data_IF_606229679642
#
_entry.id   IF_606229679642
#
_cell.length_a   1.000
_cell.length_b   1.000
_cell.length_c   1.000
_cell.angle_alpha   90.00
_cell.angle_beta   90.00
_cell.angle_gamma   90.00
#
_symmetry.space_group_name_H-M   'P 1'
#
loop_
_entity.id
_entity.type
_entity.pdbx_description
1 polymer ?
#
# COMPACT_ATOMS: atom_id res chain seq x y z
N UNK A 1 36.58 18.28 35.22
CA UNK A 1 37.29 17.50 34.46
C UNK A 1 36.01 16.37 33.98
N UNK A 2 34.94 15.75 34.98
CA UNK A 2 33.67 15.04 34.55
C UNK A 2 32.96 16.28 33.43
N UNK A 3 32.67 17.15 34.11
CA UNK A 3 31.44 18.10 33.39
C UNK A 3 31.91 18.59 31.79
N UNK A 4 33.61 18.76 31.39
CA UNK A 4 33.72 19.12 30.37
C UNK A 4 33.83 17.91 29.46
N UNK A 5 33.84 16.99 29.96
CA UNK A 5 33.97 15.31 29.08
C UNK A 5 32.17 15.25 28.84
N UNK A 6 31.37 15.29 30.01
CA UNK A 6 29.99 15.00 29.82
C UNK A 6 29.13 15.71 28.31
N UNK A 7 29.81 17.50 28.69
CA UNK A 7 29.28 18.35 27.47
C UNK A 7 30.25 18.23 26.04
N UNK A 8 31.44 17.57 26.20
CA UNK A 8 31.29 17.26 24.89
C UNK A 8 31.54 16.14 24.47
N UNK A 9 30.64 15.06 24.93
CA UNK A 9 29.23 13.66 24.80
C UNK A 9 28.52 14.41 24.40
N UNK A 10 27.92 15.02 25.11
CA UNK A 10 26.27 15.72 24.31
C UNK A 10 26.49 16.60 23.11
N UNK A 11 27.17 17.58 22.74
CA UNK A 11 27.42 17.88 22.00
C UNK A 11 27.69 17.06 20.25
N UNK A 12 28.94 15.85 20.70
CA UNK A 12 29.35 15.10 19.80
C UNK A 12 27.88 14.45 19.27
N UNK A 13 27.11 13.92 20.44
CA UNK A 13 25.92 12.91 20.22
C UNK A 13 24.75 13.95 18.82
N UNK A 14 24.70 14.70 19.41
CA UNK A 14 23.78 16.55 18.70
C UNK A 14 24.01 16.42 17.38
N UNK A 15 25.39 16.81 16.96
CA UNK A 15 25.90 16.85 15.72
C UNK A 15 25.94 15.58 14.58
N UNK A 16 25.66 14.48 15.92
CA UNK A 16 25.94 12.87 14.73
C UNK A 16 23.87 13.03 14.75
N UNK A 17 23.44 13.40 15.68
CA UNK A 17 21.92 13.05 15.28
C UNK A 17 21.42 13.95 14.54
N UNK A 18 22.08 15.06 14.59
CA UNK A 18 21.69 16.14 13.37
C UNK A 18 22.02 15.74 12.05
N UNK A 19 23.53 15.64 11.56
CA UNK A 19 24.15 14.46 10.77
C UNK A 19 22.86 13.78 9.82
N UNK A 20 22.08 12.53 11.11
CA UNK A 20 21.62 11.78 10.76
C UNK A 20 20.59 11.84 10.33
N UNK A 21 19.39 13.20 10.99
CA UNK A 21 18.50 14.03 10.64
C UNK A 21 18.51 14.65 8.71
N UNK A 22 19.69 15.21 8.82
CA UNK A 22 19.90 15.95 7.12
C UNK A 22 19.95 14.82 6.17
N UNK A 23 20.25 13.47 7.08
CA UNK A 23 20.44 12.45 5.45
C UNK A 23 19.42 11.55 5.51
N UNK A 24 18.56 11.18 6.16
CA UNK A 24 17.48 10.17 6.16
C UNK A 24 16.44 10.24 5.99
N UNK A 25 16.24 12.35 6.33
CA UNK A 25 14.89 12.68 6.10
C UNK A 25 14.86 13.02 4.46
N UNK A 26 13.46 12.92 3.89
CA UNK A 26 13.03 13.13 2.67
C UNK A 26 12.11 14.67 2.48
N UNK A 27 11.99 15.10 3.84
CA UNK A 27 11.29 16.29 4.29
C UNK A 27 12.13 17.43 4.52
N UNK A 28 13.03 18.49 3.85
CA UNK A 28 13.66 19.42 4.31
C UNK A 28 13.18 19.86 5.19
N UNK A 29 11.75 20.09 5.29
CA UNK A 29 11.41 20.97 6.00
C UNK A 29 11.35 20.54 7.64
N UNK A 30 10.90 19.36 7.80
CA UNK A 30 11.39 18.63 8.45
C UNK A 30 12.73 18.06 9.20
N UNK A 31 13.71 17.94 8.58
CA UNK A 31 14.77 17.92 8.38
C UNK A 31 15.64 18.79 9.06
N UNK A 32 15.53 20.34 8.96
CA UNK A 32 15.67 21.86 9.15
C UNK A 32 15.36 21.75 11.09
N UNK A 33 14.04 21.64 10.63
CA UNK A 33 13.11 21.18 12.32
C UNK A 33 14.38 20.38 13.30
N UNK A 34 14.18 19.48 13.28
CA UNK A 34 15.36 18.53 13.99
C UNK A 34 16.68 18.60 13.89
N UNK A 35 17.42 19.23 12.95
CA UNK A 35 18.74 19.55 13.15
C UNK A 35 18.51 20.68 14.20
N UNK A 36 17.99 21.70 13.69
CA UNK A 36 18.08 23.41 14.70
C UNK A 36 17.53 22.87 16.06
N UNK A 37 16.76 21.76 16.35
CA UNK A 37 16.29 21.37 18.01
C UNK A 37 17.44 20.34 18.43
N UNK A 38 18.47 19.91 17.84
CA UNK A 38 19.33 18.83 18.03
C UNK A 38 20.63 20.57 18.32
N UNK A 39 20.78 21.18 17.75
CA UNK A 39 22.09 22.06 18.40
C UNK A 39 21.26 23.13 19.12
N UNK A 40 20.08 23.37 19.32
CA UNK A 40 19.26 24.46 20.46
C UNK A 40 19.29 23.56 21.63
N UNK A 41 19.12 22.59 21.78
CA UNK A 41 18.77 21.56 22.80
C UNK A 41 19.89 20.54 22.89
N UNK A 42 21.26 20.63 23.00
CA UNK A 42 22.03 19.72 22.98
C UNK A 42 21.80 18.24 23.96
N UNK A 43 21.92 17.20 23.35
CA UNK A 43 21.74 15.71 24.14
C UNK A 43 19.69 15.89 24.16
N UNK A 44 19.14 16.73 24.58
CA UNK A 44 17.45 16.79 24.61
C UNK A 44 16.96 16.48 23.18
N UNK A 45 17.21 17.39 22.59
CA UNK A 45 17.01 17.45 21.11
C UNK A 45 17.32 16.10 20.24
N UNK A 46 18.39 15.85 20.59
CA UNK A 46 18.93 14.49 20.10
C UNK A 46 17.70 13.54 20.42
N UNK A 47 17.40 13.22 21.27
CA UNK A 47 16.89 12.39 22.49
C UNK A 47 15.58 12.57 21.86
N UNK A 48 15.06 13.77 21.82
CA UNK A 48 13.36 13.57 20.55
C UNK A 48 13.47 13.26 19.23
N UNK A 49 14.88 13.45 18.53
CA UNK A 49 15.02 12.62 17.30
C UNK A 49 14.87 11.31 17.28
N UNK A 50 15.93 10.94 17.98
CA UNK A 50 15.37 9.37 18.12
C UNK A 50 14.60 8.46 18.35
N UNK A 51 13.44 9.63 19.12
CA UNK A 51 12.29 8.49 19.40
C UNK A 51 10.97 9.05 18.60
N UNK A 52 10.85 10.29 18.06
CA UNK A 52 9.96 10.89 16.96
C UNK A 52 10.35 10.78 15.99
N UNK A 53 11.31 11.65 15.73
CA UNK A 53 12.21 12.18 14.60
C UNK A 53 12.34 10.88 13.55
N UNK A 54 12.68 9.40 13.68
CA UNK A 54 13.14 8.20 13.30
C UNK A 54 11.33 7.47 12.46
N UNK A 55 11.61 7.30 11.65
CA UNK A 55 9.90 6.81 11.06
C UNK A 55 10.26 5.68 10.99
N UNK A 56 9.82 4.87 12.20
CA UNK A 56 10.04 3.13 12.43
C UNK A 56 9.05 2.56 11.58
N UNK A 57 8.49 3.71 11.36
CA UNK A 57 7.19 2.75 10.21
C UNK A 57 7.91 1.92 9.20
N UNK A 58 8.54 3.26 8.02
CA UNK A 58 9.04 3.50 7.12
C UNK A 58 10.47 2.35 7.18
N UNK A 59 10.80 1.79 8.11
CA UNK A 59 11.98 1.09 8.49
C UNK A 59 11.17 -0.51 8.69
N UNK A 60 10.13 -0.31 9.27
CA UNK A 60 9.41 -1.99 9.59
C UNK A 60 8.92 -2.06 8.04
N UNK A 61 7.94 -1.33 7.19
CA UNK A 61 7.53 -2.01 5.93
C UNK A 61 8.49 -1.94 5.35
N UNK A 62 9.74 -1.52 4.83
CA UNK A 62 11.28 -1.98 3.88
C UNK A 62 11.56 -3.09 4.47
N UNK A 63 11.81 -3.51 6.19
CA UNK A 63 11.87 -5.23 6.30
C UNK A 63 11.08 -6.16 6.23
N UNK A 64 9.46 -5.88 5.62
CA UNK A 64 8.65 -6.20 5.11
C UNK A 64 8.69 -6.72 3.89
N UNK A 65 9.16 -5.36 3.03
CA UNK A 65 9.24 -5.91 2.17
C UNK A 65 10.49 -6.69 1.12
N UNK A 66 11.62 -6.67 2.19
CA UNK A 66 12.75 -7.60 1.88
C UNK A 66 12.74 -9.01 2.09
N UNK A 67 11.54 -9.23 3.16
CA UNK A 67 11.16 -10.30 3.56
C UNK A 67 10.05 -10.82 2.85
N UNK A 68 9.44 -10.44 2.31
CA UNK A 68 8.35 -10.69 1.91
C UNK A 68 8.34 -10.61 -0.16
N UNK A 69 10.19 -10.31 -0.50
CA UNK A 69 10.44 -10.15 -1.83
C UNK A 69 10.92 -11.89 -1.88
N UNK A 70 11.78 -12.66 -0.71
CA UNK A 70 12.03 -13.90 -0.47
C UNK A 70 10.75 -14.71 -0.42
N UNK A 71 9.50 -14.85 -0.44
CA UNK A 71 8.11 -15.45 -0.62
C UNK A 71 8.03 -15.68 -2.51
N UNK A 72 8.46 -16.49 -2.97
CA UNK A 72 7.97 -17.15 -4.53
C UNK A 72 6.48 -16.44 -4.68
N UNK A 73 6.39 -15.22 -4.85
CA UNK A 73 4.82 -15.17 -5.77
C UNK A 73 5.29 -16.38 -7.15
N UNK A 74 4.68 -16.64 -7.35
CA UNK A 74 4.90 -17.89 -8.56
C UNK A 74 4.61 -16.67 -9.43
N UNK A 75 5.54 -15.70 -9.99
CA UNK A 75 4.84 -14.88 -11.23
C UNK A 75 4.67 -15.76 -12.10
N UNK A 76 3.77 -15.33 -12.95
CA UNK A 76 3.18 -16.41 -14.39
C UNK A 76 4.41 -16.24 -15.08
N UNK A 77 4.93 -17.81 -15.13
CA UNK A 77 6.18 -17.98 -16.07
C UNK A 77 5.75 -17.39 -17.22
N UNK A 78 5.75 -15.96 -18.06
CA UNK A 78 5.56 -15.62 -19.34
C UNK A 78 3.85 -15.84 -19.73
N UNK A 79 3.37 -15.22 -19.28
CA UNK A 79 2.00 -15.55 -19.79
C UNK A 79 2.29 -15.08 -21.14
N UNK A 80 2.53 -16.13 -22.10
CA UNK A 80 2.57 -15.98 -23.27
C UNK A 80 1.13 -16.11 -23.98
N UNK A 81 0.32 -15.16 -23.70
CA UNK A 81 -1.03 -14.35 -24.31
C UNK A 81 -0.20 -13.72 -25.72
N UNK A 82 0.20 -14.39 -26.96
CA UNK A 82 0.08 -14.04 -28.31
C UNK A 82 -1.25 -13.62 -28.24
N UNK A 83 -1.79 -12.76 -28.98
CA UNK A 83 -2.72 -12.54 -29.82
C UNK A 83 -3.06 -12.98 -30.63
N UNK A 84 -4.36 -14.04 -30.78
CA UNK A 84 -4.29 -15.14 -32.41
C UNK A 84 -3.77 -14.43 -33.08
N UNK A 85 -3.00 -14.69 -34.28
CA UNK A 85 -2.74 -13.85 -35.39
C UNK A 85 -3.66 -13.57 -36.33
N UNK A 86 -4.75 -13.52 -36.34
CA UNK A 86 -6.05 -12.82 -37.16
C UNK A 86 -6.50 -12.15 -36.50
N UNK A 87 -6.34 -11.82 -35.06
CA UNK A 87 -7.23 -10.77 -34.61
C UNK A 87 -5.51 -9.32 -34.62
N UNK A 88 -6.48 -8.43 -35.51
CA UNK A 88 -6.03 -7.25 -35.42
C UNK A 88 -6.03 -5.91 -34.48
N UNK A 89 -5.25 -6.39 -33.09
CA UNK A 89 -5.81 -5.45 -31.78
C UNK A 89 -5.90 -4.25 -32.36
N UNK A 90 -6.96 -3.34 -32.06
CA UNK A 90 -7.08 -2.09 -31.87
C UNK A 90 -6.01 -1.35 -31.17
N UNK A 91 -5.37 -1.66 -30.66
CA UNK A 91 -4.15 -1.01 -29.64
C UNK A 91 -2.94 -1.56 -30.93
N UNK A 92 -2.64 -2.26 -31.36
CA UNK A 92 -1.41 -2.40 -32.25
C UNK A 92 -0.74 -1.20 -32.76
N UNK A 93 -2.23 -0.06 -33.69
CA UNK A 93 -1.70 0.63 -34.82
C UNK A 93 -1.07 2.11 -33.88
N UNK A 94 -0.38 2.55 -34.84
CA UNK A 94 0.33 3.80 -35.02
C UNK A 94 0.84 4.72 -33.33
N UNK A 95 0.84 3.91 -32.50
CA UNK A 95 1.78 4.60 -31.05
C UNK A 95 1.87 3.89 -29.52
N UNK A 96 1.11 2.79 -29.78
CA UNK A 96 1.09 1.85 -28.52
C UNK A 96 2.46 0.83 -28.22
N UNK A 97 2.51 0.95 -29.26
CA UNK A 97 4.10 -0.69 -29.03
C UNK A 97 4.82 -0.19 -27.81
N UNK A 98 5.38 1.29 -27.57
CA UNK A 98 6.25 1.59 -26.80
C UNK A 98 5.60 1.57 -25.16
N UNK A 99 4.30 1.66 -24.81
CA UNK A 99 3.48 2.29 -23.86
C UNK A 99 3.09 0.55 -23.11
N UNK A 100 2.41 -0.56 -24.45
CA UNK A 100 2.69 -1.72 -24.22
C UNK A 100 3.80 -2.37 -23.36
N UNK A 101 4.89 -2.02 -24.29
CA UNK A 101 5.91 -2.74 -23.55
C UNK A 101 6.82 -2.12 -22.31
N UNK A 102 6.61 -0.88 -22.22
CA UNK A 102 5.99 0.06 -20.52
C UNK A 102 5.39 -0.83 -19.41
N UNK A 103 4.41 -1.04 -20.22
CA UNK A 103 2.96 -1.76 -18.78
C UNK A 103 3.45 -2.86 -18.52
N UNK A 104 4.10 -3.96 -19.32
CA UNK A 104 4.04 -5.02 -19.30
C UNK A 104 5.33 -4.94 -18.22
N UNK A 105 6.44 -4.07 -18.73
CA UNK A 105 7.54 -4.14 -17.64
C UNK A 105 7.55 -3.82 -16.32
N UNK A 106 6.52 -2.95 -16.64
CA UNK A 106 6.00 -2.61 -14.97
C UNK A 106 5.34 -3.32 -13.98
N UNK A 107 4.50 -3.57 -14.69
CA UNK A 107 3.35 -4.95 -14.12
C UNK A 107 4.15 -6.42 -14.14
N UNK A 108 4.86 -6.45 -15.17
CA UNK A 108 4.90 -7.79 -15.50
C UNK A 108 3.89 -8.56 -15.68
N UNK A 109 3.38 -8.55 -16.53
CA UNK A 109 1.65 -9.38 -16.75
C UNK A 109 1.98 -8.83 -18.48
N UNK A 110 1.49 -9.52 -19.60
CA UNK A 110 0.91 -9.46 -20.85
C UNK A 110 -0.14 -8.93 -20.43
N UNK A 111 -0.68 -7.76 -21.59
CA UNK A 111 -2.18 -7.58 -21.76
C UNK A 111 -2.38 -8.19 -22.78
N UNK A 112 -3.56 -8.60 -22.04
CA UNK A 112 -4.93 -9.81 -23.09
C UNK A 112 -5.94 -8.93 -23.35
N UNK A 113 -6.57 -9.43 -25.04
CA UNK A 113 -7.46 -9.53 -25.43
C UNK A 113 -8.60 -9.59 -24.30
N UNK A 114 -10.10 -9.51 -25.12
CA UNK A 114 -11.49 -10.48 -24.87
C UNK A 114 -11.77 -9.47 -23.58
N UNK A 115 -11.11 -8.49 -22.89
CA UNK A 115 -11.70 -7.97 -21.67
C UNK A 115 -12.78 -7.32 -21.70
N UNK A 116 -14.08 -6.83 -21.34
CA UNK A 116 -15.50 -6.54 -21.73
C UNK A 116 -14.91 -5.44 -19.96
N UNK A 117 -15.00 -3.83 -20.41
CA UNK A 117 -14.84 -2.67 -19.53
C UNK A 117 -15.78 -2.30 -19.22
N UNK A 118 -16.73 -2.28 -18.41
CA UNK A 118 -17.85 -1.08 -17.65
C UNK A 118 -17.10 0.03 -16.99
N UNK A 119 -17.11 0.88 -16.98
CA UNK A 119 -16.64 2.03 -16.15
C UNK A 119 -17.75 2.73 -15.31
N UNK A 120 -17.70 2.10 -13.86
CA UNK A 120 -18.82 2.66 -12.97
C UNK A 120 -18.05 3.90 -12.25
N UNK A 121 -18.81 5.14 -12.26
CA UNK A 121 -18.00 6.67 -11.77
C UNK A 121 -17.99 6.53 -10.20
N UNK A 122 -19.42 5.95 -9.52
CA UNK A 122 -18.78 6.49 -8.25
C UNK A 122 -19.93 5.47 -7.17
N UNK A 123 -19.81 5.50 -6.31
CA UNK A 123 -20.19 4.58 -5.35
C UNK A 123 -21.58 3.78 -5.51
N UNK A 124 -22.82 4.99 -5.76
CA UNK A 124 -24.25 4.46 -6.38
C UNK A 124 -24.14 3.65 -7.53
N UNK A 125 -23.44 3.61 -8.82
CA UNK A 125 -23.36 2.79 -9.62
C UNK A 125 -22.17 1.30 -8.98
N UNK A 126 -21.24 1.79 -8.65
CA UNK A 126 -20.20 0.46 -8.18
C UNK A 126 -21.06 -0.06 -7.35
N UNK A 127 -21.38 -0.11 -5.96
CA UNK A 127 -21.85 -1.27 -4.99
C UNK A 127 -23.11 -1.58 -5.36
N UNK A 128 -24.04 -1.46 -6.17
CA UNK A 128 -24.95 -2.60 -6.41
C UNK A 128 -24.71 -3.67 -7.73
N UNK A 129 -23.65 -2.85 -8.34
CA UNK A 129 -22.61 -4.03 -9.48
C UNK A 129 -22.14 -4.97 -8.63
N UNK A 130 -21.05 -4.45 -8.13
CA UNK A 130 -20.36 -5.16 -6.42
C UNK A 130 -20.97 -6.35 -5.55
N UNK A 131 -22.00 -5.57 -5.13
CA UNK A 131 -23.06 -6.47 -4.82
C UNK A 131 -23.49 -8.13 -5.30
N UNK A 132 -24.51 -7.45 -6.85
CA UNK A 132 -24.52 -8.22 -7.55
C UNK A 132 -23.77 -9.54 -8.34
N UNK A 133 -22.60 -9.04 -8.01
CA UNK A 133 -21.52 -10.30 -8.38
C UNK A 133 -21.27 -10.60 -7.27
N UNK A 134 -21.22 -10.61 -6.14
CA UNK A 134 -20.98 -11.55 -4.91
C UNK A 134 -22.14 -12.33 -4.49
N UNK A 135 -23.38 -12.00 -5.03
CA UNK A 135 -24.56 -12.80 -5.07
C UNK A 135 -24.74 -13.58 -6.42
N UNK A 136 -24.21 -13.24 -7.56
CA UNK A 136 -24.22 -14.47 -8.44
C UNK A 136 -22.58 -15.55 -8.42
N UNK A 137 -21.48 -15.20 -7.53
CA UNK A 137 -20.77 -15.90 -7.23
C UNK A 137 -21.15 -17.36 -7.11
N UNK A 138 -20.02 -18.14 -7.32
CA UNK A 138 -20.18 -19.55 -7.64
C UNK A 138 -19.13 -20.52 -6.87
N UNK A 139 -17.68 -19.81 -7.16
CA UNK A 139 -16.82 -20.18 -6.56
C UNK A 139 -16.00 -19.77 -5.55
N UNK A 140 -15.66 -18.54 -5.88
CA UNK A 140 -14.82 -17.70 -4.72
C UNK A 140 -15.32 -16.14 -4.73
N UNK A 141 -15.16 -15.63 -3.84
CA UNK A 141 -14.92 -13.69 -3.59
C UNK A 141 -13.99 -13.06 -2.67
N UNK A 142 -13.07 -12.47 -3.42
CA UNK A 142 -11.80 -11.88 -3.01
C UNK A 142 -12.33 -10.03 -2.66
N UNK A 143 -12.06 -9.91 -1.45
CA UNK A 143 -12.41 -8.76 -1.27
C UNK A 143 -11.02 -8.23 -0.64
N UNK A 144 -10.60 -6.98 -0.96
CA UNK A 144 -9.63 -6.39 -0.60
C UNK A 144 -9.73 -4.52 -0.31
N UNK A 145 -9.73 -4.52 0.64
CA UNK A 145 -10.21 -2.81 0.56
C UNK A 145 -9.62 -2.01 1.75
N UNK A 146 -9.50 -0.77 1.70
CA UNK A 146 -8.88 -0.24 2.57
C UNK A 146 -9.93 0.26 3.61
N UNK A 147 -10.90 0.34 3.48
CA UNK A 147 -11.63 0.86 4.65
C UNK A 147 -13.11 0.29 4.27
N UNK A 148 -13.61 -0.63 5.43
CA UNK A 148 -14.83 -0.99 5.54
C UNK A 148 -15.58 -0.69 6.80
N UNK A 149 -16.26 0.24 6.40
CA UNK A 149 -17.44 1.02 7.82
C UNK A 149 -18.56 0.22 7.91
N UNK A 150 -18.69 -0.17 9.40
CA UNK A 150 -20.34 -0.89 9.62
C UNK A 150 -21.75 0.42 9.28
N UNK A 151 -21.47 1.36 8.56
CA UNK A 151 -22.82 1.91 7.86
C UNK A 151 -23.11 1.11 7.57
N UNK A 152 -24.86 1.78 6.98
CA UNK A 152 -25.40 0.56 5.66
C UNK A 152 -24.89 0.46 4.61
N UNK A 153 -23.97 0.82 3.81
CA UNK A 153 -23.44 0.08 2.86
C UNK A 153 -22.18 -1.08 3.43
N UNK A 154 -21.44 -0.71 4.04
CA UNK A 154 -20.87 -2.09 4.65
C UNK A 154 -21.64 -3.10 5.38
N UNK A 155 -22.90 -3.16 6.07
CA UNK A 155 -23.74 -4.15 6.42
C UNK A 155 -24.38 -4.65 4.89
N UNK A 156 -24.71 -4.27 4.30
CA UNK A 156 -24.98 -4.83 2.73
C UNK A 156 -23.77 -5.27 2.11
N UNK A 157 -22.75 -5.68 2.24
CA UNK A 157 -21.67 -5.99 2.17
C UNK A 157 -21.79 -7.24 2.66
N UNK A 158 -21.26 -7.23 3.80
CA UNK A 158 -21.44 -8.38 5.20
C UNK A 158 -22.45 -9.43 4.83
N UNK A 159 -23.81 -8.91 4.69
CA UNK A 159 -24.49 -10.09 4.18
C UNK A 159 -24.66 -10.45 2.80
N UNK A 160 -24.09 -10.41 2.18
CA UNK A 160 -24.07 -10.53 0.54
C UNK A 160 -23.11 -11.37 1.02
N UNK A 161 -21.85 -11.05 1.77
CA UNK A 161 -20.52 -11.81 1.64
C UNK A 161 -20.86 -13.27 2.69
N UNK A 162 -21.99 -13.27 3.81
CA UNK A 162 -22.27 -13.88 4.21
C UNK A 162 -22.93 -15.41 3.43
N UNK A 163 -23.84 -14.84 3.13
CA UNK A 163 -24.67 -15.43 1.89
C UNK A 163 -24.10 -16.12 1.13
N UNK A 164 -23.20 -15.58 0.55
CA UNK A 164 -22.05 -16.20 -0.19
C UNK A 164 -21.42 -17.21 0.12
N UNK A 165 -20.92 -17.46 1.27
CA UNK A 165 -20.17 -18.46 2.02
C UNK A 165 -21.17 -19.28 2.39
N UNK A 166 -22.20 -19.09 2.97
CA UNK A 166 -23.30 -19.81 2.67
C UNK A 166 -23.87 -21.25 1.93
N UNK A 167 -23.74 -20.34 0.65
CA UNK A 167 -23.52 -21.15 -0.39
C UNK A 167 -22.64 -21.66 -0.67
N UNK A 168 -21.48 -22.11 0.05
CA UNK A 168 -20.30 -23.20 -0.38
C UNK A 168 -19.00 -22.07 -1.10
N UNK A 169 -19.53 -20.60 -1.28
CA UNK A 169 -18.61 -20.31 -2.02
C UNK A 169 -17.23 -19.95 -1.00
N UNK A 170 -16.18 -19.77 -1.97
CA UNK A 170 -14.78 -19.75 -0.57
C UNK A 170 -14.38 -17.77 -0.69
N UNK A 171 -14.68 -17.20 0.58
CA UNK A 171 -15.07 -15.97 0.72
C UNK A 171 -13.80 -15.29 1.53
N UNK A 172 -13.10 -14.19 0.78
CA UNK A 172 -11.78 -14.44 1.73
C UNK A 172 -11.83 -12.65 1.46
N UNK A 173 -11.66 -11.85 2.89
CA UNK A 173 -11.99 -10.68 3.20
C UNK A 173 -10.42 -9.87 3.50
N UNK A 174 -9.55 -9.24 3.08
CA UNK A 174 -8.87 -8.51 3.39
C UNK A 174 -8.84 -6.73 4.10
N UNK A 175 -8.94 -6.65 4.91
CA UNK A 175 -8.80 -4.90 5.44
C UNK A 175 -7.41 -4.69 5.64
N UNK A 176 -7.51 -3.21 5.87
CA UNK A 176 -6.16 -2.45 5.94
C UNK A 176 -6.37 -2.41 7.69
N UNK A 177 -5.33 -2.86 8.46
CA UNK A 177 -5.43 -3.00 9.68
C UNK A 177 -5.77 -1.08 10.64
N UNK A 178 -5.35 -0.45 10.04
CA UNK A 178 -5.84 0.96 10.43
C UNK A 178 -7.53 1.61 9.88
N UNK A 179 -7.58 1.28 8.80
CA UNK A 179 -8.52 0.73 8.11
C UNK A 179 -10.23 0.17 8.62
N UNK A 180 -9.75 -0.82 9.55
CA UNK A 180 -11.16 -1.21 10.44
C UNK A 180 -11.23 -0.49 11.58
N UNK A 181 -10.51 0.20 12.05
CA UNK A 181 -10.87 1.35 13.34
C UNK A 181 -11.61 2.61 12.87
N UNK A 182 -11.63 3.04 11.31
CA UNK A 182 -12.40 4.35 10.85
C UNK A 182 -13.91 4.76 11.54
N UNK A 183 -14.31 3.23 11.89
CA UNK A 183 -15.82 3.19 12.33
C UNK A 183 -15.72 2.99 13.99
N UNK A 184 -16.70 3.13 14.63
CA UNK A 184 -16.95 2.49 15.99
C UNK A 184 -18.23 2.26 16.14
N UNK A 185 -18.98 1.09 16.56
CA UNK A 185 -18.09 -0.22 16.35
C UNK A 185 -17.77 0.08 14.62
N UNK A 186 -16.61 -1.67 14.91
CA UNK A 186 -15.48 -1.96 13.71
C UNK A 186 -16.94 -2.70 13.15
N UNK A 187 -17.03 -2.83 11.39
CA UNK A 187 -17.42 -3.63 10.66
C UNK A 187 -17.54 -5.25 11.03
N UNK A 188 -18.25 -6.05 11.80
CA UNK A 188 -17.92 -7.27 12.04
C UNK A 188 -18.97 -7.96 11.75
#
# INVERSE_FOLDING_TARGET
>A
MLDTILWLLISIFSLVSAGHALLNKRDPRAALIWILLCFTLPGLGAGLYWLLGINRIRTRARDWQARGAERPWPEPSSSCWLPPADDDPVFLHENNVALLALADAVTRRPLVSGNRVDPLFNGEQAYPAMLEAIEQAKQEVNLSTYIFGAGKTGRAFIAALEAAAERGVAVRVLIDGVGERYDFPPAR
#
